data_IF_906256280943
#
_entry.id   IF_906256280943
#
_cell.length_a   1.000
_cell.length_b   1.000
_cell.length_c   1.000
_cell.angle_alpha   90.00
_cell.angle_beta   90.00
_cell.angle_gamma   90.00
#
_symmetry.space_group_name_H-M   'P 1'
#
loop_
_entity.id
_entity.type
_entity.pdbx_description
1 polymer ?
#
# COMPACT_ATOMS: atom_id res chain seq x y z
N UNK A 1 2.45 -29.05 -53.13
CA UNK A 1 2.32 -28.70 -51.37
C UNK A 1 1.93 -27.24 -51.40
N UNK A 2 0.70 -26.79 -50.67
CA UNK A 2 0.48 -25.46 -50.46
C UNK A 2 0.06 -25.42 -48.72
N UNK A 3 1.00 -24.54 -48.16
CA UNK A 3 0.96 -24.38 -46.63
C UNK A 3 0.17 -23.61 -46.08
N UNK A 4 -0.94 -23.53 -46.03
CA UNK A 4 -2.33 -22.54 -45.58
C UNK A 4 -1.29 -21.72 -43.87
N UNK A 5 -1.57 -20.46 -44.51
CA UNK A 5 -0.79 -19.63 -43.08
C UNK A 5 -2.48 -19.07 -42.57
N UNK A 6 -2.19 -19.81 -41.42
CA UNK A 6 -3.49 -19.26 -40.46
C UNK A 6 -2.52 -18.07 -39.42
N UNK A 7 -3.32 -16.80 -39.77
CA UNK A 7 -3.05 -15.59 -39.15
C UNK A 7 -4.36 -16.25 -37.50
N UNK A 8 -3.46 -16.04 -36.61
CA UNK A 8 -4.18 -15.87 -35.12
C UNK A 8 -4.26 -14.73 -34.67
N UNK A 9 -5.95 -13.78 -34.23
CA UNK A 9 -6.10 -12.76 -33.83
C UNK A 9 -5.92 -12.72 -32.60
N UNK A 10 -4.66 -11.61 -32.09
CA UNK A 10 -4.53 -11.72 -30.11
C UNK A 10 -5.80 -11.09 -30.25
N UNK A 11 -6.70 -11.21 -29.32
CA UNK A 11 -7.64 -10.45 -28.68
C UNK A 11 -6.76 -10.00 -27.26
N UNK A 12 -6.52 -8.69 -27.13
CA UNK A 12 -5.73 -7.82 -26.28
C UNK A 12 -6.74 -7.68 -25.26
N UNK A 13 -7.79 -8.39 -24.25
CA UNK A 13 -8.19 -8.27 -23.01
C UNK A 13 -7.93 -6.59 -22.75
N UNK A 14 -8.06 -5.68 -22.89
CA UNK A 14 -8.38 -4.29 -22.13
C UNK A 14 -9.15 -4.89 -20.60
N UNK A 15 -7.93 -4.51 -19.50
CA UNK A 15 -8.08 -4.41 -18.08
C UNK A 15 -8.79 -3.20 -18.13
N UNK A 16 -10.47 -3.24 -18.21
CA UNK A 16 -11.01 -2.36 -17.79
C UNK A 16 -10.82 -2.04 -16.10
N UNK A 17 -10.33 -0.90 -15.86
CA UNK A 17 -10.03 0.16 -14.74
C UNK A 17 -11.11 0.18 -14.08
N UNK A 18 -11.46 -0.67 -12.85
CA UNK A 18 -12.87 -1.11 -11.98
C UNK A 18 -13.21 0.67 -11.86
N UNK A 19 -14.22 0.58 -12.06
CA UNK A 19 -14.78 2.05 -11.17
C UNK A 19 -15.00 2.12 -9.98
N UNK A 20 -14.72 3.44 -9.43
CA UNK A 20 -14.71 3.72 -8.12
C UNK A 20 -15.98 2.73 -6.95
N UNK A 21 -15.63 2.08 -6.27
CA UNK A 21 -17.42 1.37 -5.73
C UNK A 21 -18.13 2.45 -5.67
N UNK A 22 -17.76 3.50 -5.05
CA UNK A 22 -19.01 5.03 -5.05
C UNK A 22 -18.83 4.76 -6.41
N UNK A 23 -18.70 5.40 -7.77
CA UNK A 23 -19.98 5.86 -8.95
C UNK A 23 -20.90 5.32 -8.88
N UNK A 24 -21.36 4.22 -8.26
CA UNK A 24 -22.17 3.58 -8.80
C UNK A 24 -23.91 3.69 -7.65
N UNK A 25 -23.17 4.70 -6.57
CA UNK A 25 -23.73 5.11 -5.81
C UNK A 25 -24.73 6.43 -5.99
N UNK A 26 -26.64 6.52 -5.95
CA UNK A 26 -27.38 7.31 -6.15
C UNK A 26 -26.31 8.76 -5.31
N UNK A 27 -27.21 10.05 -5.76
CA UNK A 27 -27.02 11.07 -4.92
C UNK A 27 -25.29 11.82 -5.05
N UNK A 28 -24.47 11.58 -5.78
CA UNK A 28 -22.93 11.81 -6.21
C UNK A 28 -23.69 13.63 -6.52
N UNK A 29 -22.32 14.24 -5.85
CA UNK A 29 -22.65 15.84 -6.29
C UNK A 29 -21.47 15.79 -7.36
N UNK A 30 -21.63 17.36 -7.96
CA UNK A 30 -21.25 17.52 -9.25
C UNK A 30 -20.14 17.12 -9.67
N UNK A 31 -18.77 17.50 -8.77
CA UNK A 31 -17.68 16.85 -8.56
C UNK A 31 -17.47 15.30 -8.91
N UNK A 32 -17.97 14.37 -7.99
CA UNK A 32 -18.15 12.93 -7.70
C UNK A 32 -18.66 12.26 -9.62
N UNK A 33 -19.40 12.93 -9.79
CA UNK A 33 -20.01 12.72 -11.40
C UNK A 33 -18.90 13.19 -12.39
N UNK A 34 -18.52 14.31 -12.49
CA UNK A 34 -17.14 14.89 -13.00
C UNK A 34 -15.94 13.47 -12.98
N UNK A 35 -15.30 13.58 -11.92
CA UNK A 35 -14.55 12.30 -11.19
C UNK A 35 -15.13 10.84 -12.04
N UNK A 36 -16.33 10.36 -11.88
CA UNK A 36 -17.06 8.77 -12.51
C UNK A 36 -16.90 8.79 -13.81
N UNK A 37 -16.91 10.35 -14.44
CA UNK A 37 -16.90 10.21 -15.72
C UNK A 37 -15.80 10.23 -16.73
N UNK A 38 -14.74 10.52 -15.63
CA UNK A 38 -13.10 10.89 -16.43
C UNK A 38 -12.64 9.35 -15.86
N UNK A 39 -11.57 9.00 -16.73
CA UNK A 39 -10.85 7.85 -16.03
C UNK A 39 -9.67 8.46 -15.56
N UNK A 40 -9.13 9.45 -15.80
CA UNK A 40 -7.43 10.15 -15.34
C UNK A 40 -8.07 10.38 -14.18
N UNK A 41 -9.03 11.00 -13.78
CA UNK A 41 -9.81 11.49 -12.26
C UNK A 41 -10.06 10.22 -11.82
N UNK A 42 -10.36 9.19 -12.26
CA UNK A 42 -10.55 7.80 -11.27
C UNK A 42 -8.95 7.16 -11.13
N UNK A 43 -8.32 7.47 -11.63
CA UNK A 43 -6.87 7.02 -11.00
C UNK A 43 -6.15 8.04 -10.20
N UNK A 44 -6.63 8.91 -10.04
CA UNK A 44 -5.92 10.34 -9.62
C UNK A 44 -7.08 9.66 -8.27
N UNK A 45 -8.09 9.92 -8.04
CA UNK A 45 -8.55 9.37 -6.28
C UNK A 45 -8.42 8.10 -6.35
N UNK A 46 -7.76 7.07 -6.83
CA UNK A 46 -7.15 5.92 -6.83
C UNK A 46 -6.26 5.98 -5.90
N UNK A 47 -4.75 6.56 -6.70
CA UNK A 47 -3.72 7.28 -5.79
C UNK A 47 -3.73 7.74 -4.99
N UNK A 48 -4.65 8.83 -5.02
CA UNK A 48 -4.83 9.27 -3.37
C UNK A 48 -4.80 8.41 -2.10
N UNK A 49 -6.39 7.79 -2.58
CA UNK A 49 -7.00 6.99 -1.54
C UNK A 49 -5.17 5.97 -1.00
N UNK A 50 -5.03 5.14 -1.89
CA UNK A 50 -3.37 4.43 -1.70
C UNK A 50 -2.59 5.23 -0.51
N UNK A 51 -2.36 6.11 -1.05
CA UNK A 51 -1.30 7.05 -0.22
C UNK A 51 -1.75 7.58 0.66
N UNK A 52 -3.00 8.20 1.30
CA UNK A 52 -3.92 8.06 2.39
C UNK A 52 -3.34 7.13 3.49
N UNK A 53 -3.87 6.22 3.02
CA UNK A 53 -4.22 4.69 3.87
C UNK A 53 -2.48 4.43 4.04
N UNK A 54 -1.92 4.46 3.03
CA UNK A 54 0.05 4.45 3.46
C UNK A 54 0.67 5.57 4.43
N UNK A 55 -0.15 6.64 4.12
CA UNK A 55 0.25 7.73 5.24
C UNK A 55 -0.52 7.56 6.57
N UNK A 56 -1.38 7.29 6.57
CA UNK A 56 -2.15 6.89 8.09
C UNK A 56 -1.38 5.69 9.00
N UNK A 57 -0.98 4.87 8.32
CA UNK A 57 0.30 3.78 9.02
C UNK A 57 1.34 4.15 9.72
N UNK A 58 1.45 5.92 9.42
CA UNK A 58 3.03 6.08 10.16
C UNK A 58 2.75 7.63 10.47
N UNK A 59 1.85 7.76 10.12
CA UNK A 59 1.13 9.70 11.02
C UNK A 59 0.09 9.38 11.01
N UNK A 60 -0.67 10.86 11.94
CA UNK A 60 -2.17 11.33 11.77
C UNK A 60 -2.42 11.77 10.45
N UNK A 61 -3.01 11.58 9.05
CA UNK A 61 -2.89 12.92 8.43
C UNK A 61 -4.09 13.87 8.65
N UNK A 62 -4.10 14.52 8.96
CA UNK A 62 -4.93 15.99 9.30
C UNK A 62 -6.04 16.69 7.87
N UNK A 63 -6.80 17.07 7.84
CA UNK A 63 -7.22 18.20 7.23
C UNK A 63 -7.75 17.33 5.82
N UNK A 64 -8.09 16.23 5.92
CA UNK A 64 -8.91 15.18 4.74
C UNK A 64 -10.58 15.45 4.90
N UNK A 65 -11.00 15.60 5.50
CA UNK A 65 -12.39 16.53 5.66
C UNK A 65 -12.26 17.91 4.78
N UNK A 66 -11.43 18.67 4.97
CA UNK A 66 -11.27 19.74 4.38
C UNK A 66 -10.69 20.00 3.04
N UNK A 67 -9.96 18.80 2.90
CA UNK A 67 -9.91 18.61 1.14
C UNK A 67 -10.53 18.49 0.88
N UNK A 68 -11.66 17.04 0.99
CA UNK A 68 -12.79 16.83 0.25
C UNK A 68 -13.84 17.95 0.29
N UNK A 69 -14.02 18.98 1.36
CA UNK A 69 -14.81 20.32 0.51
C UNK A 69 -14.66 20.76 -0.12
N UNK A 70 -13.45 21.60 -0.55
CA UNK A 70 -12.43 22.42 -1.30
C UNK A 70 -11.96 20.98 -2.20
N UNK A 71 -11.92 20.04 -3.14
CA UNK A 71 -12.47 19.29 -4.01
C UNK A 71 -13.66 19.77 -4.43
N UNK A 72 -14.99 19.53 -3.61
CA UNK A 72 -16.20 19.54 -3.90
C UNK A 72 -16.77 20.56 -4.37
N UNK A 73 -16.13 22.31 -3.60
CA UNK A 73 -16.43 23.34 -4.34
C UNK A 73 -16.00 23.49 -5.69
N UNK A 74 -15.64 22.98 -6.50
CA UNK A 74 -14.78 22.81 -8.05
C UNK A 74 -15.95 22.38 -8.59
N UNK A 75 -16.95 21.76 -8.35
CA UNK A 75 -18.34 21.67 -9.18
C UNK A 75 -17.94 20.67 -10.37
N UNK A 76 -17.98 20.72 -11.59
CA UNK A 76 -17.66 20.32 -12.72
C UNK A 76 -16.75 20.91 -13.43
N UNK A 77 -15.43 21.32 -12.83
CA UNK A 77 -14.56 22.09 -13.45
C UNK A 77 -13.03 21.16 -13.41
N UNK A 78 -13.05 20.51 -14.22
CA UNK A 78 -11.83 19.37 -14.21
C UNK A 78 -10.40 19.74 -14.08
N UNK A 79 -10.25 20.79 -14.46
CA UNK A 79 -8.71 21.29 -13.97
C UNK A 79 -8.30 21.69 -12.45
N UNK A 80 -9.55 22.19 -11.66
CA UNK A 80 -9.74 22.65 -10.60
C UNK A 80 -9.86 21.37 -9.58
N UNK A 81 -10.41 19.90 -10.17
CA UNK A 81 -10.24 19.08 -9.48
C UNK A 81 -9.07 18.21 -9.28
N UNK A 82 -8.44 18.13 -10.74
CA UNK A 82 -7.20 17.91 -11.38
C UNK A 82 -5.83 18.34 -9.83
N UNK A 83 -6.09 19.29 -9.93
CA UNK A 83 -4.93 20.22 -9.32
C UNK A 83 -5.47 19.74 -8.03
N UNK A 84 -6.70 20.07 -7.67
CA UNK A 84 -6.96 19.48 -6.13
C UNK A 84 -6.24 17.79 -5.41
N UNK A 85 -6.74 17.21 -6.46
CA UNK A 85 -5.78 15.75 -6.71
C UNK A 85 -4.58 15.80 -6.64
N UNK A 86 -3.67 16.27 -7.35
CA UNK A 86 -2.09 16.37 -7.12
C UNK A 86 -1.80 17.03 -6.24
N UNK A 87 -2.25 18.36 -5.84
CA UNK A 87 -2.09 18.86 -4.74
C UNK A 87 -2.08 18.00 -3.47
N UNK A 88 -2.84 17.06 -3.39
CA UNK A 88 -3.37 16.38 -2.21
C UNK A 88 -2.13 15.02 -2.65
N UNK A 89 -1.90 14.32 -3.41
CA UNK A 89 -1.23 13.15 -3.89
C UNK A 89 0.16 13.61 -3.22
N UNK A 90 0.60 15.32 -4.01
CA UNK A 90 1.82 15.52 -3.41
C UNK A 90 2.35 15.85 -2.14
N UNK A 91 1.11 15.72 -1.38
CA UNK A 91 1.11 16.53 -0.01
C UNK A 91 1.25 14.70 0.80
N UNK A 92 0.63 13.86 0.35
CA UNK A 92 0.28 12.44 1.33
C UNK A 92 1.72 11.46 0.60
N UNK A 93 2.35 11.88 -0.47
CA UNK A 93 3.39 11.61 -0.74
C UNK A 93 4.65 11.46 0.02
N UNK A 94 4.76 13.23 0.44
CA UNK A 94 5.34 13.93 1.13
C UNK A 94 5.59 12.95 2.56
N UNK A 95 4.38 12.66 3.27
CA UNK A 95 3.96 12.14 4.54
C UNK A 95 4.76 10.97 4.50
N UNK A 96 4.09 9.95 3.12
CA UNK A 96 4.76 8.22 3.38
C UNK A 96 6.59 8.35 2.65
N UNK A 97 6.56 9.58 2.30
CA UNK A 97 8.05 9.42 1.76
C UNK A 97 8.98 10.03 3.14
N UNK A 98 8.78 10.74 3.74
CA UNK A 98 8.89 10.99 5.02
C UNK A 98 9.45 10.46 6.14
N UNK A 99 8.17 8.85 6.20
CA UNK A 99 8.13 7.74 6.99
C UNK A 99 9.51 7.05 6.18
N UNK A 100 9.51 7.27 5.25
CA UNK A 100 10.72 6.21 4.49
C UNK A 100 11.75 6.77 4.63
N UNK A 101 12.27 7.97 4.75
CA UNK A 101 13.46 8.50 4.80
C UNK A 101 14.02 8.76 6.56
N UNK A 102 13.62 8.25 7.35
CA UNK A 102 14.16 7.88 8.57
C UNK A 102 14.37 5.97 8.06
N UNK A 103 15.78 5.59 7.71
CA UNK A 103 15.95 4.75 7.89
C UNK A 103 15.14 3.32 8.74
N UNK A 104 14.21 2.95 8.22
CA UNK A 104 12.61 1.89 9.04
C UNK A 104 13.64 1.14 10.13
N UNK A 105 14.37 0.73 9.72
CA UNK A 105 15.03 -0.24 10.46
C UNK A 105 16.78 -0.04 10.95
N UNK A 106 16.64 0.88 12.22
CA UNK A 106 17.96 0.91 12.89
C UNK A 106 19.11 0.15 12.58
N UNK A 107 18.54 -1.29 12.67
CA UNK A 107 19.70 -2.70 12.55
C UNK A 107 20.00 -3.03 11.53
N UNK A 108 19.78 -2.43 10.26
CA UNK A 108 20.01 -2.07 9.24
C UNK A 108 21.68 -1.88 8.93
N UNK A 109 21.80 -1.05 9.76
CA UNK A 109 23.17 -0.68 9.96
C UNK A 109 24.22 -1.03 11.18
N UNK A 110 23.61 -2.51 11.61
CA UNK A 110 24.43 -3.48 12.34
C UNK A 110 25.12 -4.26 11.73
N UNK A 111 26.76 -4.01 11.90
CA UNK A 111 28.07 -4.99 11.16
C UNK A 111 27.58 -6.08 11.21
N UNK A 112 27.06 -7.06 11.28
CA UNK A 112 27.05 -7.90 11.09
C UNK A 112 25.54 -8.90 11.02
N UNK A 113 25.15 -8.54 9.76
CA UNK A 113 23.80 -8.68 9.00
C UNK A 113 23.99 -10.29 8.92
N UNK A 114 23.49 -11.56 8.85
CA UNK A 114 22.99 -12.52 7.96
C UNK A 114 22.33 -12.06 6.43
N UNK A 115 22.69 -13.11 5.84
CA UNK A 115 22.27 -13.08 4.00
C UNK A 115 20.90 -12.42 3.91
N UNK A 116 19.81 -12.91 4.47
CA UNK A 116 18.75 -12.52 4.40
C UNK A 116 17.95 -10.77 5.02
N UNK A 117 18.83 -10.66 6.16
CA UNK A 117 18.85 -9.46 6.76
C UNK A 117 19.54 -8.49 5.57
N UNK A 118 20.51 -8.37 5.12
CA UNK A 118 21.39 -8.03 3.64
C UNK A 118 20.24 -7.75 3.39
N UNK A 119 19.85 -8.66 2.51
CA UNK A 119 18.31 -8.81 1.29
C UNK A 119 17.06 -7.86 1.60
N UNK A 120 17.14 -7.92 3.08
CA UNK A 120 15.62 -6.98 3.89
C UNK A 120 16.30 -5.23 3.32
N UNK A 121 17.16 -4.92 3.84
CA UNK A 121 18.36 -3.92 3.69
C UNK A 121 17.92 -3.04 2.33
N UNK A 122 18.61 -4.17 1.29
CA UNK A 122 18.84 -4.16 -0.11
C UNK A 122 17.37 -3.46 -0.53
N UNK A 123 16.36 -3.88 -0.25
CA UNK A 123 15.08 -4.53 -1.24
C UNK A 123 13.99 -3.44 -0.53
N UNK A 124 13.39 -2.07 -0.75
CA UNK A 124 12.37 -1.55 -0.45
C UNK A 124 11.11 -1.65 0.34
N UNK A 125 10.19 -2.99 -0.91
CA UNK A 125 9.17 -3.35 -0.50
C UNK A 125 9.51 -4.59 0.60
N UNK A 126 10.60 -5.37 1.11
CA UNK A 126 11.47 -5.86 2.30
C UNK A 126 11.40 -4.81 3.35
N UNK A 127 11.82 -3.67 3.57
CA UNK A 127 11.99 -3.17 4.59
C UNK A 127 10.31 -2.81 4.94
N UNK A 128 9.62 -2.46 4.43
CA UNK A 128 8.46 -1.80 4.58
C UNK A 128 7.73 -2.91 5.12
N UNK A 129 7.99 -4.41 4.54
CA UNK A 129 7.07 -5.40 5.36
C UNK A 129 8.09 -5.54 6.48
N UNK A 130 9.13 -5.41 6.74
CA UNK A 130 9.86 -5.56 8.24
C UNK A 130 9.19 -4.55 8.75
N UNK A 131 9.48 -2.86 8.45
CA UNK A 131 8.36 -2.28 9.74
C UNK A 131 6.81 -2.63 9.69
N UNK A 132 6.43 -2.91 8.91
CA UNK A 132 5.01 -3.04 9.24
C UNK A 132 4.88 -4.52 10.45
N UNK A 133 5.73 -5.43 10.25
CA UNK A 133 5.72 -6.86 11.35
C UNK A 133 5.95 -6.31 12.28
N UNK A 134 7.03 -5.34 12.15
CA UNK A 134 7.57 -4.30 14.02
C UNK A 134 6.37 -4.02 14.44
N UNK A 135 5.60 -2.55 13.77
CA UNK A 135 4.03 -1.90 14.53
C UNK A 135 3.36 -2.96 14.71
N UNK A 136 3.02 -4.24 13.86
CA UNK A 136 1.85 -5.43 14.63
C UNK A 136 2.49 -6.19 15.46
N UNK A 137 3.82 -6.60 15.61
CA UNK A 137 4.65 -7.22 16.85
C UNK A 137 3.97 -6.53 18.01
N UNK A 138 4.66 -4.77 18.09
CA UNK A 138 4.42 -4.10 19.47
C UNK A 138 3.28 -4.42 19.91
N UNK A 139 2.60 -4.18 19.24
CA UNK A 139 1.07 -4.24 19.28
C UNK A 139 0.66 -5.65 20.22
N UNK A 140 0.66 -6.68 19.45
CA UNK A 140 1.21 -7.72 19.78
C UNK A 140 1.39 -8.28 21.58
N UNK A 141 2.52 -7.65 21.06
CA UNK A 141 3.73 -7.68 22.57
C UNK A 141 3.17 -6.97 23.71
N UNK A 142 2.73 -5.63 23.44
CA UNK A 142 1.67 -5.32 24.54
C UNK A 142 0.25 -5.89 24.94
N UNK A 143 -0.01 -6.96 24.35
CA UNK A 143 -0.85 -7.90 24.51
C UNK A 143 -1.06 -9.37 25.34
N UNK A 144 0.66 -9.51 25.32
CA UNK A 144 1.20 -10.71 25.45
C UNK A 144 0.88 -11.85 24.42
N UNK A 145 0.32 -11.07 23.11
CA UNK A 145 0.08 -12.45 21.76
C UNK A 145 1.74 -12.42 20.99
N UNK A 146 2.78 -11.80 20.75
CA UNK A 146 4.38 -11.91 19.96
C UNK A 146 4.77 -13.03 20.10
N UNK A 147 3.95 -14.08 20.77
CA UNK A 147 4.84 -15.73 21.31
C UNK A 147 5.41 -15.76 19.72
N UNK A 148 6.31 -16.93 19.73
CA UNK A 148 7.11 -16.92 19.08
C UNK A 148 8.15 -16.33 18.23
N UNK A 149 7.88 -14.75 17.94
CA UNK A 149 8.68 -14.19 17.26
C UNK A 149 10.16 -14.66 17.26
N UNK A 150 10.73 -15.81 18.17
CA UNK A 150 12.47 -15.65 17.86
C UNK A 150 12.33 -17.03 17.25
N UNK A 151 11.78 -17.61 17.10
CA UNK A 151 11.68 -19.34 16.37
C UNK A 151 11.26 -18.65 14.99
N UNK A 152 10.29 -17.95 14.57
CA UNK A 152 9.73 -17.21 13.31
C UNK A 152 11.05 -16.85 12.74
N UNK A 153 11.58 -15.53 13.13
CA UNK A 153 13.44 -14.84 13.03
C UNK A 153 13.97 -15.86 12.75
N UNK A 154 14.22 -16.99 13.02
CA UNK A 154 15.42 -18.39 12.78
C UNK A 154 14.77 -19.44 11.58
N UNK A 155 13.66 -19.94 11.92
CA UNK A 155 13.22 -20.95 11.69
C UNK A 155 12.71 -20.46 9.68
N UNK A 156 11.54 -19.42 10.01
CA UNK A 156 10.68 -18.60 9.05
C UNK A 156 11.39 -17.84 8.28
N UNK A 157 11.78 -16.52 8.74
CA UNK A 157 12.59 -15.77 7.75
C UNK A 157 13.96 -15.94 7.31
N UNK A 158 14.92 -16.57 8.62
CA UNK A 158 15.85 -16.58 7.94
C UNK A 158 16.70 -17.72 7.15
N UNK A 159 15.48 -18.64 7.01
CA UNK A 159 15.65 -19.73 6.42
C UNK A 159 15.51 -19.49 4.99
N UNK A 160 14.79 -18.76 4.71
CA UNK A 160 14.87 -18.24 2.93
C UNK A 160 16.05 -17.54 2.98
N UNK A 161 17.16 -17.48 3.51
CA UNK A 161 18.46 -16.83 2.50
C UNK A 161 18.40 -15.93 1.64
N UNK A 162 18.47 -15.48 0.65
CA UNK A 162 18.66 -14.18 -0.33
C UNK A 162 16.96 -13.85 -1.13
N UNK A 163 16.54 -15.15 -1.03
CA UNK A 163 15.17 -14.78 -1.76
C UNK A 163 13.98 -13.84 -1.35
N UNK A 164 14.02 -12.85 -2.38
CA UNK A 164 12.73 -12.14 -2.21
C UNK A 164 11.76 -12.71 -2.21
N UNK A 165 11.01 -13.16 -2.92
CA UNK A 165 9.94 -13.72 -2.62
C UNK A 165 9.10 -14.85 -1.33
N UNK A 166 10.38 -15.34 -1.19
CA UNK A 166 10.05 -16.36 0.04
C UNK A 166 9.98 -15.66 1.47
N UNK A 167 10.85 -14.66 1.32
CA UNK A 167 11.05 -13.28 2.79
C UNK A 167 9.71 -12.44 2.70
N UNK A 168 9.62 -12.91 1.70
CA UNK A 168 7.95 -11.67 1.47
C UNK A 168 6.83 -12.48 1.85
N UNK A 169 7.12 -13.83 1.70
CA UNK A 169 6.16 -14.66 2.40
C UNK A 169 5.74 -14.67 3.38
N UNK A 170 7.52 -15.03 4.05
CA UNK A 170 7.59 -15.35 5.44
C UNK A 170 6.79 -14.30 6.41
N UNK A 171 7.41 -12.99 5.93
CA UNK A 171 6.39 -11.49 6.46
C UNK A 171 4.80 -11.72 6.43
N UNK A 172 4.34 -12.15 5.06
CA UNK A 172 2.93 -11.37 4.79
C UNK A 172 2.38 -12.65 6.06
N UNK A 173 2.90 -13.88 5.88
CA UNK A 173 2.31 -15.00 7.00
C UNK A 173 2.30 -14.22 8.71
N UNK A 174 3.28 -13.46 8.73
CA UNK A 174 3.91 -13.46 10.13
C UNK A 174 2.84 -12.36 10.62
N UNK A 175 2.59 -11.41 9.71
CA UNK A 175 1.52 -10.07 9.62
C UNK A 175 0.27 -10.61 10.02
N UNK A 176 0.06 -11.72 8.97
CA UNK A 176 -1.66 -12.66 8.75
C UNK A 176 -1.65 -12.87 10.55
N UNK A 177 -0.61 -14.02 10.99
CA UNK A 177 -0.86 -14.68 12.80
C UNK A 177 -0.92 -13.61 13.74
N UNK A 178 -0.23 -12.50 13.57
CA UNK A 178 -0.43 -11.41 14.73
C UNK A 178 -1.45 -10.90 14.55
N UNK A 179 -2.11 -10.32 13.20
CA UNK A 179 -3.07 -9.81 13.28
C UNK A 179 -4.42 -10.71 13.85
N UNK A 180 -4.59 -12.23 13.39
CA UNK A 180 -5.32 -12.56 13.55
C UNK A 180 -5.45 -12.79 15.24
N UNK A 181 -4.34 -13.03 16.35
CA UNK A 181 -4.45 -12.80 17.56
C UNK A 181 -4.92 -11.67 17.92
N UNK A 182 -4.72 -10.54 17.41
CA UNK A 182 -4.82 -9.01 17.66
C UNK A 182 -6.59 -9.00 17.73
N UNK A 183 -7.25 -9.26 16.62
CA UNK A 183 -8.75 -9.45 16.12
C UNK A 183 -9.62 -9.50 17.64
N UNK A 184 -8.74 -10.96 18.39
CA UNK A 184 -9.28 -11.28 20.03
C UNK A 184 -9.91 -10.00 20.74
N UNK A 185 -9.09 -9.07 20.50
CA UNK A 185 -9.28 -7.94 21.17
C UNK A 185 -9.50 -6.54 20.44
N UNK A 186 -10.41 -6.87 19.35
CA UNK A 186 -11.15 -5.76 18.93
C UNK A 186 -10.23 -4.92 17.64
N UNK A 187 -9.36 -5.29 17.73
CA UNK A 187 -7.86 -4.44 16.84
C UNK A 187 -7.37 -4.96 15.29
#
# INVERSE_FOLDING_TARGET
MRLIGMLGAVLLASATAEARPWCGKSGLNPTELTICGSQYLRDLDATMVRLYDEAKLVTHVSGQGDWLRARNACGTGYACIESAYLSRISHLRGLADSAKVFNPRPWCNAGRLNLTERTVCGNAMLRDLDAELQYVHDLAAARGEAYGQATWLRQGRDACGGSVSCIEYAYRGRISVLRERLAKYGL
#
